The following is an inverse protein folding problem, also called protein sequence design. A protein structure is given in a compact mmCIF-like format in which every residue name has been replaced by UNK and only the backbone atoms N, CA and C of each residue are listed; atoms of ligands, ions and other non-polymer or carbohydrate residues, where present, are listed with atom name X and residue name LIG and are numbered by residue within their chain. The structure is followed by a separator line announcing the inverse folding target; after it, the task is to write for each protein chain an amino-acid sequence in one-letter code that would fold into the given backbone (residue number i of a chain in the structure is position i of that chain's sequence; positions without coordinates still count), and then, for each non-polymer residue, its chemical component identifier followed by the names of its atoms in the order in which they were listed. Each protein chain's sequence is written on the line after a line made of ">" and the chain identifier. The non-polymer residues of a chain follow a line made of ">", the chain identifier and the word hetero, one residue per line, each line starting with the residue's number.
data_IF_994355083849
#
_entry.id   IF_994355083849
#
_cell.length_a   1.000
_cell.length_b   1.000
_cell.length_c   1.000
_cell.angle_alpha   90.00
_cell.angle_beta   90.00
_cell.angle_gamma   90.00
#
_symmetry.space_group_name_H-M   'P 1'
#
loop_
_entity.id
_entity.type
_entity.pdbx_description
1 polymer ?
#
# COMPACT_ATOMS: atom_id res chain seq x y z
N UNK A 1 5.74 62.53 15.91
CA UNK A 1 6.96 62.00 15.59
C UNK A 1 6.75 60.34 16.27
N UNK A 2 6.38 59.57 15.01
CA UNK A 2 5.96 57.58 15.17
C UNK A 2 7.40 56.85 15.52
N UNK A 3 7.14 56.38 17.09
CA UNK A 3 8.66 55.80 17.57
C UNK A 3 8.05 54.70 18.25
N UNK A 4 6.78 53.88 18.34
CA UNK A 4 6.66 52.40 18.76
C UNK A 4 5.96 51.47 18.16
N UNK A 5 5.75 51.61 17.07
CA UNK A 5 4.40 50.29 16.38
C UNK A 5 5.51 49.96 15.47
N UNK A 6 6.62 49.72 15.68
CA UNK A 6 7.92 48.94 14.69
C UNK A 6 8.32 47.62 15.49
N UNK A 7 8.44 47.64 16.84
CA UNK A 7 9.15 46.56 17.88
C UNK A 7 8.48 45.07 18.01
N UNK A 8 6.90 45.46 17.58
CA UNK A 8 6.10 44.41 17.83
C UNK A 8 5.96 43.35 16.55
N UNK A 9 5.80 43.76 15.38
CA UNK A 9 5.62 43.49 14.23
C UNK A 9 7.25 42.67 14.20
N UNK A 10 8.40 42.77 14.48
CA UNK A 10 9.28 41.97 14.20
C UNK A 10 9.48 40.82 15.22
N UNK A 11 9.39 41.09 16.10
CA UNK A 11 8.88 39.54 17.48
C UNK A 11 7.62 39.00 16.49
N UNK A 12 6.70 39.04 16.29
CA UNK A 12 6.02 37.88 15.82
C UNK A 12 6.14 37.19 14.56
N UNK A 13 7.19 37.72 13.84
CA UNK A 13 7.93 37.24 12.57
C UNK A 13 8.47 35.68 13.15
N UNK A 14 9.38 36.38 13.97
CA UNK A 14 10.52 35.64 14.84
C UNK A 14 9.49 34.09 14.90
N UNK A 15 8.18 33.98 15.58
CA UNK A 15 7.60 33.13 16.15
C UNK A 15 7.10 32.03 14.91
N UNK A 16 7.12 32.58 13.71
CA UNK A 16 6.31 31.50 12.89
C UNK A 16 7.63 30.58 12.29
N UNK A 17 8.62 31.64 12.25
CA UNK A 17 9.99 30.44 11.36
C UNK A 17 10.26 29.62 12.31
N UNK A 18 9.85 29.12 13.43
CA UNK A 18 10.53 27.86 14.51
C UNK A 18 9.57 26.94 13.90
N UNK A 19 8.35 27.20 13.81
CA UNK A 19 7.42 25.63 13.39
C UNK A 19 7.56 25.12 12.27
N UNK A 20 8.65 25.57 10.66
CA UNK A 20 8.60 24.91 9.65
C UNK A 20 9.74 23.78 9.78
N UNK A 21 10.05 22.84 10.67
CA UNK A 21 11.33 22.11 11.31
C UNK A 21 10.58 21.32 10.11
N UNK A 22 11.39 20.96 9.38
CA UNK A 22 11.75 19.93 7.67
C UNK A 22 11.54 18.23 8.80
N UNK A 23 10.19 18.31 8.89
CA UNK A 23 10.27 16.35 8.81
C UNK A 23 10.94 15.73 8.18
N UNK A 24 12.12 14.94 8.42
CA UNK A 24 12.59 14.22 7.63
C UNK A 24 11.94 12.71 7.59
N UNK A 25 10.71 12.66 6.46
CA UNK A 25 9.91 11.86 6.88
C UNK A 25 10.92 10.57 5.77
N UNK A 26 11.65 9.37 6.63
CA UNK A 26 12.59 8.61 5.79
C UNK A 26 11.08 7.92 5.43
N UNK A 27 11.19 7.74 3.68
CA UNK A 27 10.20 6.71 3.33
C UNK A 27 10.24 5.59 3.91
N UNK A 28 8.50 4.84 4.48
CA UNK A 28 9.07 3.56 5.28
C UNK A 28 9.43 2.42 4.37
N UNK A 29 10.53 2.17 5.03
CA UNK A 29 10.69 0.65 4.24
C UNK A 29 9.54 -0.50 3.97
N UNK A 30 9.50 -0.64 2.56
CA UNK A 30 8.17 -1.48 1.99
C UNK A 30 8.63 -2.95 2.39
N UNK A 31 8.15 -3.49 3.33
CA UNK A 31 8.16 -4.81 3.89
C UNK A 31 7.93 -6.07 2.72
N UNK A 32 6.95 -5.42 1.66
CA UNK A 32 7.06 -6.90 0.71
C UNK A 32 6.95 -5.75 -0.64
N UNK A 33 6.79 -6.73 -1.52
CA UNK A 33 7.01 -6.05 -2.87
C UNK A 33 5.42 -5.79 -3.30
N UNK A 34 5.36 -5.27 -4.90
CA UNK A 34 3.91 -5.21 -5.36
C UNK A 34 4.12 -6.75 -6.70
N UNK A 35 3.19 -6.87 -6.36
CA UNK A 35 2.44 -8.08 -7.12
C UNK A 35 2.53 -8.14 -8.11
N UNK A 36 2.11 -9.25 -9.53
CA UNK A 36 1.81 -8.79 -10.34
C UNK A 36 0.45 -9.98 -10.55
N UNK A 37 -0.59 -10.21 -10.80
CA UNK A 37 -1.94 -10.88 -11.15
C UNK A 37 -2.00 -11.72 -12.82
N UNK A 38 -2.61 -12.35 -12.86
CA UNK A 38 -3.08 -12.66 -14.28
C UNK A 38 -3.93 -13.94 -13.79
N UNK A 39 -5.09 -14.00 -14.93
CA UNK A 39 -6.26 -14.58 -15.42
C UNK A 39 -5.78 -15.96 -16.14
N UNK A 40 -5.91 -17.24 -14.96
CA UNK A 40 -5.32 -18.64 -15.45
C UNK A 40 -6.23 -19.32 -16.14
N UNK A 41 -7.26 -19.38 -15.57
CA UNK A 41 -8.09 -20.39 -16.39
C UNK A 41 -9.50 -20.56 -15.63
N UNK A 42 -10.05 -20.28 -16.27
CA UNK A 42 -12.10 -20.21 -16.10
C UNK A 42 -12.13 -21.68 -15.19
N UNK A 43 -12.96 -21.39 -13.84
CA UNK A 43 -13.20 -22.68 -13.39
C UNK A 43 -15.29 -22.62 -13.28
N UNK A 44 -15.86 -23.50 -12.90
CA UNK A 44 -17.01 -23.10 -13.50
C UNK A 44 -17.92 -22.55 -12.65
N UNK A 45 -17.52 -22.09 -11.62
CA UNK A 45 -17.72 -21.02 -11.15
C UNK A 45 -16.52 -20.02 -10.50
N UNK A 46 -16.45 -18.95 -11.45
CA UNK A 46 -15.18 -17.96 -11.67
C UNK A 46 -14.14 -18.40 -11.80
N UNK A 47 -12.87 -17.74 -11.73
CA UNK A 47 -11.58 -18.39 -12.40
C UNK A 47 -10.43 -18.48 -11.29
N UNK A 48 -9.43 -18.85 -11.47
CA UNK A 48 -8.02 -19.03 -10.98
C UNK A 48 -6.97 -17.91 -11.48
N UNK A 49 -6.75 -17.09 -10.56
CA UNK A 49 -5.67 -15.88 -10.77
C UNK A 49 -4.14 -16.44 -10.25
N UNK A 50 -3.39 -16.42 -11.25
CA UNK A 50 -1.72 -16.13 -10.49
C UNK A 50 -1.13 -15.45 -10.14
N UNK A 51 -0.67 -15.41 -9.19
CA UNK A 51 0.12 -14.14 -8.22
C UNK A 51 1.23 -14.38 -7.88
N UNK A 52 2.20 -13.47 -8.48
CA UNK A 52 3.44 -13.53 -7.89
C UNK A 52 3.98 -12.36 -7.71
N UNK A 53 5.75 -12.01 -7.36
CA UNK A 53 6.43 -10.89 -7.41
C UNK A 53 6.52 -10.28 -8.85
N UNK A 54 6.44 -9.09 -8.46
CA UNK A 54 6.91 -8.05 -10.05
C UNK A 54 8.04 -8.43 -10.48
N UNK A 55 8.69 -8.27 -11.66
CA UNK A 55 10.30 -8.37 -12.07
C UNK A 55 11.02 -7.54 -11.71
N UNK A 56 12.17 -7.87 -10.76
CA UNK A 56 13.06 -7.22 -10.35
C UNK A 56 12.92 -7.14 -8.78
N UNK A 57 11.94 -7.63 -8.30
CA UNK A 57 11.65 -7.57 -6.86
C UNK A 57 12.39 -8.25 -6.45
N UNK A 58 12.49 -8.13 -4.53
CA UNK A 58 13.54 -8.64 -4.17
C UNK A 58 13.32 -9.28 -2.68
N UNK A 59 11.98 -8.89 -2.12
CA UNK A 59 10.76 -8.79 -0.89
C UNK A 59 9.89 -9.75 -1.43
N UNK A 60 9.34 -10.77 -0.55
CA UNK A 60 8.12 -11.53 -0.65
C UNK A 60 6.94 -10.96 -0.96
N UNK A 61 5.92 -10.84 -1.89
CA UNK A 61 4.78 -10.23 -1.44
C UNK A 61 3.49 -10.70 -0.95
N UNK A 62 2.66 -9.84 -0.09
CA UNK A 62 1.91 -10.42 0.61
C UNK A 62 0.42 -9.99 0.37
N UNK A 63 -0.39 -10.76 -0.34
CA UNK A 63 -1.69 -10.92 -0.57
C UNK A 63 -2.73 -11.77 0.09
N UNK A 64 -3.98 -11.00 0.17
CA UNK A 64 -5.25 -11.34 0.52
C UNK A 64 -6.38 -11.31 -0.04
N UNK A 65 -7.52 -12.22 -0.14
CA UNK A 65 -8.63 -12.20 -0.75
C UNK A 65 -9.53 -11.92 0.28
N UNK A 66 -10.68 -11.07 -0.59
CA UNK A 66 -11.43 -10.05 -0.30
C UNK A 66 -12.87 -10.37 -0.44
N UNK A 67 -13.94 -10.30 -0.10
CA UNK A 67 -15.31 -10.43 -0.94
C UNK A 67 -15.93 -9.14 -1.52
N UNK A 68 -16.09 -9.12 -2.51
CA UNK A 68 -16.75 -8.01 -3.09
C UNK A 68 -17.60 -7.20 -2.82
N UNK A 69 -18.60 -7.93 -1.98
CA UNK A 69 -19.73 -7.31 -1.05
C UNK A 69 -19.79 -7.22 -0.32
N UNK A 70 -19.02 -7.56 0.54
CA UNK A 70 -19.17 -7.74 2.10
C UNK A 70 -17.80 -6.87 2.71
N UNK A 71 -16.52 -7.17 1.98
CA UNK A 71 -15.22 -6.35 2.42
C UNK A 71 -14.79 -7.45 3.07
N UNK A 72 -15.41 -8.83 3.52
CA UNK A 72 -14.12 -9.69 4.32
C UNK A 72 -13.38 -10.06 4.01
N UNK A 73 -12.11 -10.49 4.96
CA UNK A 73 -11.27 -10.90 4.56
C UNK A 73 -11.91 -12.37 4.35
N UNK A 74 -11.50 -13.61 3.53
CA UNK A 74 -11.30 -14.96 3.02
C UNK A 74 -10.17 -15.65 3.66
N UNK A 75 -9.72 -16.07 5.00
CA UNK A 75 -9.08 -16.88 5.56
C UNK A 75 -7.51 -15.73 5.62
N UNK A 76 -6.30 -16.60 5.84
CA UNK A 76 -5.72 -15.39 5.90
C UNK A 76 -4.83 -15.17 4.23
N UNK A 77 -3.90 -13.56 4.78
CA UNK A 77 -3.24 -13.23 3.90
C UNK A 77 -2.06 -14.28 3.65
N UNK A 78 -2.01 -14.74 2.19
CA UNK A 78 -0.64 -15.18 1.74
C UNK A 78 0.80 -14.62 1.95
N UNK A 79 1.65 -15.45 2.08
CA UNK A 79 2.73 -14.52 1.79
C UNK A 79 3.76 -15.41 0.67
N UNK A 80 3.73 -15.09 -0.36
CA UNK A 80 4.27 -15.83 -1.62
C UNK A 80 6.19 -15.02 -1.55
N UNK A 81 6.97 -16.41 -1.25
CA UNK A 81 8.53 -16.00 -1.59
C UNK A 81 8.85 -15.49 -3.29
N UNK A 82 9.74 -14.87 -3.27
CA UNK A 82 10.47 -14.34 -4.81
C UNK A 82 10.87 -15.17 -5.28
N UNK A 83 10.43 -15.74 -6.84
CA UNK A 83 10.37 -16.97 -7.15
C UNK A 83 9.47 -17.86 -7.60
N UNK A 84 8.32 -17.77 -6.73
CA UNK A 84 7.33 -18.56 -6.41
C UNK A 84 6.11 -17.77 -7.07
N UNK A 85 5.25 -18.88 -7.03
CA UNK A 85 3.73 -18.47 -7.51
C UNK A 85 2.50 -19.45 -6.98
N UNK A 86 1.53 -18.86 -6.74
CA UNK A 86 0.43 -18.77 -5.77
C UNK A 86 -0.86 -18.99 -6.53
N UNK A 87 -1.67 -20.15 -6.86
CA UNK A 87 -3.06 -19.84 -7.16
C UNK A 87 -4.08 -19.31 -6.67
N UNK A 88 -4.86 -18.28 -6.75
CA UNK A 88 -6.18 -18.23 -6.10
C UNK A 88 -7.29 -17.99 -6.70
N UNK A 89 -8.05 -18.93 -6.27
CA UNK A 89 -9.37 -19.36 -6.94
C UNK A 89 -10.56 -17.99 -6.75
N UNK A 90 -10.50 -17.09 -7.63
CA UNK A 90 -11.66 -16.04 -7.27
C UNK A 90 -12.86 -16.00 -7.90
N UNK A 91 -14.23 -15.72 -7.49
CA UNK A 91 -15.60 -15.96 -7.85
C UNK A 91 -16.37 -14.33 -7.94
N UNK A 92 -16.50 -14.30 -7.06
CA UNK A 92 -16.78 -12.89 -6.18
C UNK A 92 -16.33 -11.93 -5.29
N UNK A 93 -14.96 -12.48 -5.50
CA UNK A 93 -13.68 -11.89 -4.62
C UNK A 93 -12.79 -11.19 -5.52
N UNK A 94 -11.79 -10.06 -4.75
CA UNK A 94 -10.89 -9.04 -5.49
C UNK A 94 -9.68 -9.76 -4.27
N UNK A 95 -8.62 -9.83 -5.23
CA UNK A 95 -7.69 -9.53 -4.89
C UNK A 95 -6.63 -8.09 -3.63
N UNK A 96 -5.98 -8.18 -2.69
CA UNK A 96 -5.20 -6.71 -2.41
C UNK A 96 -4.22 -7.18 -1.43
N UNK A 97 -2.91 -6.49 -2.36
CA UNK A 97 -1.96 -6.60 -1.53
C UNK A 97 -1.63 -5.30 -0.35
N UNK A 98 -0.19 -5.68 0.47
CA UNK A 98 0.13 -4.56 1.44
C UNK A 98 1.20 -4.43 0.93
N UNK A 99 2.10 -3.58 1.08
CA UNK A 99 3.50 -3.38 1.06
C UNK A 99 4.46 -3.27 2.90
N UNK A 100 3.50 -2.94 3.69
CA UNK A 100 3.46 -2.37 4.79
C UNK A 100 2.94 -3.21 6.17
N UNK A 101 1.91 -4.48 6.03
CA UNK A 101 1.12 -5.13 6.78
C UNK A 101 0.35 -3.98 6.78
N UNK A 102 0.06 -2.67 6.96
CA UNK A 102 -0.84 -1.60 7.41
C UNK A 102 -1.95 -1.42 5.96
N UNK A 103 -1.57 -0.95 5.44
CA UNK A 103 -2.28 -0.41 4.18
C UNK A 103 -2.26 -1.48 2.84
N UNK A 104 -3.83 -2.24 2.81
CA UNK A 104 -4.34 -2.76 1.23
C UNK A 104 -4.33 -2.30 0.35
N UNK A 105 -3.59 -2.22 -0.63
CA UNK A 105 -4.15 -2.09 -2.09
C UNK A 105 -4.76 -2.82 -3.05
N UNK A 106 -5.76 -2.30 -3.74
CA UNK A 106 -6.39 -3.30 -4.64
C UNK A 106 -5.13 -4.21 -5.97
N UNK A 107 -5.49 -5.30 -5.78
CA UNK A 107 -4.45 -5.83 -7.21
C UNK A 107 -5.38 -5.95 -7.92
N UNK A 108 -4.96 -5.46 -9.27
CA UNK A 108 -6.23 -6.22 -10.34
C UNK A 108 -5.27 -7.33 -11.03
N UNK A 109 -6.07 -8.02 -11.35
CA UNK A 109 -5.71 -9.40 -12.01
C UNK A 109 -6.54 -8.86 -13.65
N UNK A 110 -4.99 -8.97 -14.60
CA UNK A 110 -5.15 -8.98 -15.75
C UNK A 110 -5.14 -9.94 -16.68
#
# INVERSE_FOLDING_TARGET
>A
MPKRSFLAVLTLVAFLAALAAPVTLSPPTARYCTPIAFRDRVVGVGYQAVVRAAPGCKKPVKVRKENTRTGSVIGDPNVIPVGEVQRVWLFTHRLRYTLDDRTYQRLEVR
#
